data_IF_410871000633
#
_entry.id   IF_410871000633
#
_cell.length_a   1.000
_cell.length_b   1.000
_cell.length_c   1.000
_cell.angle_alpha   90.00
_cell.angle_beta   90.00
_cell.angle_gamma   90.00
#
_symmetry.space_group_name_H-M   'P 1'
#
loop_
_entity.id
_entity.type
_entity.pdbx_description
1 polymer ?
#
# COMPACT_ATOMS: atom_id res chain seq x y z
N UNK A 1 -23.30 44.82 57.91
CA UNK A 1 -22.23 43.95 57.93
C UNK A 1 -22.83 43.41 56.44
N UNK A 2 -21.96 43.72 55.82
CA UNK A 2 -22.06 42.83 54.45
C UNK A 2 -21.15 42.08 54.13
N UNK A 3 -21.50 41.01 53.67
CA UNK A 3 -20.87 39.59 53.13
C UNK A 3 -20.79 39.36 52.01
N UNK A 4 -19.25 39.40 51.00
CA UNK A 4 -19.22 39.50 49.52
C UNK A 4 -18.77 38.12 49.26
N UNK A 5 -19.96 37.42 48.30
CA UNK A 5 -19.18 36.15 48.02
C UNK A 5 -18.47 36.31 46.68
N UNK A 6 -17.18 35.67 46.82
CA UNK A 6 -16.30 35.35 45.87
C UNK A 6 -16.57 34.14 44.82
N UNK A 7 -17.20 34.04 44.35
CA UNK A 7 -17.47 33.07 42.66
C UNK A 7 -16.17 32.66 42.46
N UNK A 8 -15.20 31.95 42.57
CA UNK A 8 -14.55 30.63 42.44
C UNK A 8 -14.54 30.19 40.60
N UNK A 9 -14.13 30.96 39.15
CA UNK A 9 -14.52 30.17 38.71
C UNK A 9 -13.28 29.28 38.51
N UNK A 10 -13.46 28.01 38.40
CA UNK A 10 -12.49 26.89 37.73
C UNK A 10 -12.73 27.09 35.99
N UNK A 11 -11.50 27.19 35.86
CA UNK A 11 -10.62 27.36 34.11
C UNK A 11 -10.46 25.65 34.15
N UNK A 12 -11.44 25.24 33.65
CA UNK A 12 -11.13 23.55 33.01
C UNK A 12 -10.15 24.07 31.83
N UNK A 13 -9.29 23.50 31.67
CA UNK A 13 -8.08 23.60 30.64
C UNK A 13 -8.19 21.75 30.21
N UNK A 14 -8.97 21.96 28.82
CA UNK A 14 -8.87 20.91 28.14
C UNK A 14 -7.60 20.55 27.79
N UNK A 15 -7.04 19.57 27.83
CA UNK A 15 -6.14 19.39 27.78
C UNK A 15 -6.16 18.45 26.20
N UNK A 16 -5.69 18.95 25.07
CA UNK A 16 -5.45 18.11 24.17
C UNK A 16 -4.78 17.11 24.22
N UNK A 17 -5.13 16.12 24.68
CA UNK A 17 -3.79 15.31 24.69
C UNK A 17 -3.99 14.68 22.85
N UNK A 18 -2.01 14.82 22.72
CA UNK A 18 -1.64 14.35 21.11
C UNK A 18 -1.54 13.49 21.55
N UNK A 19 -2.39 12.23 20.94
CA UNK A 19 -2.45 10.90 20.70
C UNK A 19 -1.20 10.35 20.12
N UNK A 20 -0.11 10.25 20.87
CA UNK A 20 0.98 9.61 20.26
C UNK A 20 0.66 8.18 19.34
N UNK A 21 0.73 8.53 18.14
CA UNK A 21 0.21 7.27 17.26
C UNK A 21 1.14 5.92 17.58
N UNK A 22 0.43 4.67 17.99
CA UNK A 22 1.15 3.92 18.82
C UNK A 22 1.72 3.33 17.70
N UNK A 23 3.06 3.08 17.70
CA UNK A 23 3.71 1.96 16.70
C UNK A 23 3.35 0.68 16.87
N UNK A 24 2.81 0.11 17.81
CA UNK A 24 2.59 -0.88 18.19
C UNK A 24 2.90 -1.73 16.67
N UNK A 25 3.44 -3.07 16.69
CA UNK A 25 2.95 -3.59 15.33
C UNK A 25 1.75 -4.45 15.88
N UNK A 26 0.38 -4.59 15.36
CA UNK A 26 -0.87 -5.35 15.21
C UNK A 26 -0.21 -6.82 14.93
N UNK A 27 -0.41 -7.36 16.28
CA UNK A 27 -0.64 -9.06 16.59
C UNK A 27 -1.43 -9.54 15.27
N UNK A 28 -1.35 -10.43 14.67
CA UNK A 28 -1.76 -11.63 14.05
C UNK A 28 -3.84 -11.24 14.43
N UNK A 29 -4.19 -10.53 12.82
CA UNK A 29 -5.49 -10.31 12.49
C UNK A 29 -5.74 -9.33 11.64
N UNK A 30 -6.49 -8.74 11.19
CA UNK A 30 -6.81 -8.07 10.30
C UNK A 30 -6.44 -6.48 10.90
N UNK A 31 -5.17 -6.17 10.71
CA UNK A 31 -4.39 -4.84 11.16
C UNK A 31 -5.17 -3.87 11.57
N UNK A 32 -4.63 -3.35 12.50
CA UNK A 32 -4.79 -2.13 13.16
C UNK A 32 -5.67 -1.40 11.66
N UNK A 33 -6.74 -0.65 11.45
CA UNK A 33 -7.49 0.27 10.68
C UNK A 33 -5.90 1.12 10.08
N UNK A 34 -4.96 0.94 9.04
CA UNK A 34 -4.46 2.16 8.38
C UNK A 34 -5.64 3.38 8.17
N UNK A 35 -5.64 4.54 8.98
CA UNK A 35 -5.78 5.44 8.92
C UNK A 35 -5.79 5.93 7.43
N UNK A 36 -5.43 5.70 6.76
CA UNK A 36 -5.39 6.25 4.96
C UNK A 36 -6.76 6.08 4.51
N UNK A 37 -8.14 5.97 5.38
CA UNK A 37 -9.09 6.48 4.74
C UNK A 37 -10.27 5.43 3.88
N UNK A 38 -10.99 5.39 3.21
CA UNK A 38 -11.68 4.49 2.30
C UNK A 38 -10.80 4.08 1.31
N UNK A 39 -11.36 2.63 1.20
CA UNK A 39 -10.51 2.43 -0.62
C UNK A 39 -9.72 1.51 -0.28
N UNK A 40 -8.93 1.33 1.35
CA UNK A 40 -8.15 0.31 1.63
C UNK A 40 -8.66 -0.89 1.99
N UNK A 41 -8.53 -2.17 1.88
CA UNK A 41 -8.78 -3.35 2.10
C UNK A 41 -7.80 -4.32 2.40
N UNK A 42 -8.30 -5.97 2.91
CA UNK A 42 -7.18 -6.08 3.16
C UNK A 42 -8.10 -7.91 2.37
N UNK A 43 -7.98 -8.12 1.27
CA UNK A 43 -7.91 -9.45 1.18
C UNK A 43 -7.92 -10.71 1.40
N UNK A 44 -8.77 -11.76 0.73
CA UNK A 44 -8.47 -12.88 1.89
C UNK A 44 -7.33 -13.09 1.20
N UNK A 45 -6.54 -14.02 2.28
CA UNK A 45 -5.32 -14.66 1.53
C UNK A 45 -4.91 -15.81 0.69
N UNK A 46 -4.20 -15.63 -0.33
CA UNK A 46 -4.38 -16.91 -1.31
C UNK A 46 -3.27 -18.10 -1.10
N UNK A 47 -2.52 -17.95 -0.22
CA UNK A 47 -1.18 -18.45 -0.65
C UNK A 47 -0.19 -17.84 -0.41
N UNK A 48 1.36 -18.42 -1.08
CA UNK A 48 2.62 -18.28 -0.78
C UNK A 48 3.39 -19.14 -1.46
N UNK A 49 2.83 -19.72 -2.61
CA UNK A 49 3.49 -20.84 -3.05
C UNK A 49 4.19 -20.75 -4.47
N UNK A 50 5.41 -21.06 -4.42
CA UNK A 50 6.10 -20.83 -5.59
C UNK A 50 5.63 -21.85 -6.46
N UNK A 51 4.96 -21.21 -7.90
CA UNK A 51 4.88 -22.41 -8.90
C UNK A 51 5.91 -22.07 -10.22
N UNK A 52 6.19 -22.83 -10.87
CA UNK A 52 7.39 -22.71 -11.95
C UNK A 52 6.50 -21.83 -13.07
N UNK A 53 7.70 -21.08 -13.42
CA UNK A 53 7.30 -20.18 -14.38
C UNK A 53 7.19 -20.85 -16.23
N UNK A 54 6.28 -21.19 -16.70
CA UNK A 54 5.78 -20.08 -16.99
C UNK A 54 3.89 -20.13 -16.46
N UNK A 55 3.60 -21.11 -15.30
CA UNK A 55 2.03 -21.41 -15.01
C UNK A 55 1.34 -19.77 -14.55
N UNK A 56 0.10 -20.09 -15.49
CA UNK A 56 -0.72 -19.03 -15.02
C UNK A 56 -1.68 -19.76 -13.91
N UNK A 57 -1.42 -18.50 -13.02
CA UNK A 57 -2.24 -18.54 -11.39
C UNK A 57 -3.72 -17.88 -11.78
N UNK A 58 -4.80 -19.04 -11.31
CA UNK A 58 -6.01 -17.76 -11.38
C UNK A 58 -6.26 -17.34 -9.80
N UNK A 59 -6.19 -16.45 -9.67
CA UNK A 59 -6.15 -15.38 -8.67
C UNK A 59 -7.56 -14.87 -8.21
N UNK A 60 -8.30 -15.76 -7.44
CA UNK A 60 -9.81 -14.83 -6.80
C UNK A 60 -9.88 -13.46 -6.65
N UNK A 61 -8.51 -13.09 -5.91
CA UNK A 61 -8.77 -11.34 -6.00
C UNK A 61 -8.33 -10.68 -7.25
N UNK A 62 -8.71 -9.65 -7.29
CA UNK A 62 -8.64 -8.81 -8.28
C UNK A 62 -8.07 -7.24 -8.30
N UNK A 63 -6.76 -6.63 -7.88
CA UNK A 63 -5.95 -7.32 -8.48
C UNK A 63 -5.34 -7.81 -6.96
N UNK A 64 -4.82 -9.04 -7.31
CA UNK A 64 -4.29 -9.88 -6.33
C UNK A 64 -3.29 -9.06 -5.59
N UNK A 65 -2.91 -9.92 -3.64
CA UNK A 65 -2.70 -9.23 -2.97
C UNK A 65 -2.10 -9.94 -2.66
N UNK A 66 -1.69 -11.34 -2.86
CA UNK A 66 -1.45 -12.52 -2.63
C UNK A 66 -1.58 -13.69 -2.65
N UNK A 67 -1.19 -14.69 -3.01
CA UNK A 67 -0.99 -15.97 -3.72
C UNK A 67 -0.26 -16.76 -4.35
N UNK A 68 0.08 -17.96 -5.05
CA UNK A 68 1.09 -18.78 -5.95
C UNK A 68 1.77 -17.49 -6.61
N UNK A 69 2.43 -17.46 -6.76
CA UNK A 69 3.49 -16.81 -7.86
C UNK A 69 4.88 -17.44 -8.26
N UNK A 70 5.32 -17.31 -9.34
CA UNK A 70 6.74 -17.45 -9.86
C UNK A 70 8.02 -17.26 -8.34
N UNK A 71 9.00 -18.13 -8.94
CA UNK A 71 10.02 -18.02 -8.09
C UNK A 71 11.23 -16.80 -8.25
N UNK A 72 10.85 -16.19 -9.31
CA UNK A 72 12.02 -15.08 -9.85
C UNK A 72 10.90 -13.57 -9.30
N UNK A 73 11.70 -12.87 -8.54
CA UNK A 73 10.62 -11.59 -8.26
C UNK A 73 11.03 -10.51 -9.85
N UNK A 74 10.65 -9.73 -9.64
CA UNK A 74 10.99 -8.68 -11.35
C UNK A 74 11.98 -7.74 -10.57
N UNK A 75 13.30 -7.43 -11.17
CA UNK A 75 14.29 -6.95 -11.34
C UNK A 75 14.75 -5.81 -12.59
N UNK A 76 15.15 -5.01 -12.49
CA UNK A 76 14.93 -3.82 -11.85
C UNK A 76 14.18 -3.43 -11.21
N UNK A 77 13.79 -3.10 -10.22
CA UNK A 77 12.16 -2.15 -9.41
C UNK A 77 12.32 -0.34 -10.43
N UNK A 78 11.14 -0.23 -10.32
CA UNK A 78 10.93 1.04 -11.38
C UNK A 78 9.06 0.83 -12.17
N UNK A 79 9.59 1.44 -13.51
CA UNK A 79 7.98 1.77 -14.31
C UNK A 79 8.34 0.48 -15.33
N UNK A 80 7.36 -0.09 -15.52
CA UNK A 80 7.07 -1.54 -16.21
C UNK A 80 5.89 -0.99 -17.58
N UNK A 81 6.62 -0.12 -19.18
CA UNK A 81 5.10 0.24 -19.33
C UNK A 81 4.90 -0.77 -20.51
N UNK A 82 5.33 -1.81 -20.33
CA UNK A 82 4.47 -2.83 -21.46
C UNK A 82 4.17 -3.81 -20.62
N UNK A 83 3.93 -3.85 -19.03
CA UNK A 83 3.48 -4.79 -18.81
C UNK A 83 4.33 -5.88 -18.22
N UNK A 84 3.41 -6.65 -16.93
CA UNK A 84 4.42 -7.89 -16.35
C UNK A 84 3.43 -9.14 -15.92
N UNK A 85 4.05 -10.15 -15.68
CA UNK A 85 2.92 -10.97 -15.49
C UNK A 85 2.65 -10.95 -14.17
N UNK A 86 1.14 -10.67 -13.63
CA UNK A 86 0.80 -10.85 -12.33
C UNK A 86 1.50 -11.52 -11.43
N UNK A 87 1.96 -13.43 -11.95
CA UNK A 87 2.83 -14.09 -10.84
C UNK A 87 3.93 -13.36 -10.73
N UNK A 88 4.54 -12.60 -11.46
CA UNK A 88 6.00 -12.06 -11.15
C UNK A 88 5.73 -11.16 -10.13
N UNK A 89 4.64 -10.00 -10.23
CA UNK A 89 5.19 -8.75 -9.45
C UNK A 89 4.36 -9.06 -8.38
N UNK A 90 3.26 -10.52 -8.04
CA UNK A 90 2.92 -10.83 -6.74
C UNK A 90 4.43 -11.33 -5.65
N UNK A 91 5.44 -12.10 -6.34
CA UNK A 91 6.55 -12.16 -5.23
C UNK A 91 7.33 -10.97 -5.26
N UNK A 92 7.45 -9.71 -6.19
CA UNK A 92 7.93 -8.51 -5.63
C UNK A 92 6.84 -8.33 -4.04
N UNK A 93 5.62 -8.42 -3.73
CA UNK A 93 5.08 -7.93 -2.30
C UNK A 93 5.36 -8.47 -1.28
N UNK A 94 5.59 -10.10 -1.70
CA UNK A 94 6.01 -11.08 -0.57
C UNK A 94 7.46 -10.70 0.33
N UNK A 95 8.14 -9.79 -0.86
CA UNK A 95 9.75 -9.11 -0.51
C UNK A 95 9.40 -7.55 0.06
N UNK A 96 8.13 -7.76 0.30
CA UNK A 96 7.81 -5.96 0.99
C UNK A 96 7.98 -4.63 -0.12
N UNK A 97 7.83 -5.24 -1.07
CA UNK A 97 7.90 -4.30 -2.63
C UNK A 97 6.29 -3.62 -2.14
N UNK A 98 5.92 -2.61 -3.10
CA UNK A 98 4.83 -2.08 -3.40
C UNK A 98 4.57 -2.42 -4.98
N UNK A 99 3.42 -2.35 -5.78
CA UNK A 99 3.12 -2.02 -6.83
C UNK A 99 1.88 -1.26 -7.20
N UNK A 100 2.90 -0.48 -7.88
CA UNK A 100 1.42 0.70 -8.36
C UNK A 100 0.94 0.57 -9.62
N UNK A 101 -0.16 0.22 -9.71
CA UNK A 101 -1.18 -0.56 -11.05
C UNK A 101 -1.89 0.94 -11.90
N UNK A 102 -2.04 0.93 -12.97
CA UNK A 102 -3.02 1.73 -13.56
C UNK A 102 -3.48 0.66 -14.66
N UNK A 103 -5.17 0.90 -15.11
CA UNK A 103 -5.71 0.34 -16.30
C UNK A 103 -6.17 1.24 -16.96
N UNK A 104 -5.85 1.66 -18.38
CA UNK A 104 -5.91 2.72 -19.04
C UNK A 104 -5.93 3.02 -20.50
N UNK A 105 -6.72 2.07 -21.21
CA UNK A 105 -6.80 1.14 -21.94
C UNK A 105 -6.88 2.13 -23.67
N UNK A 106 -7.17 3.21 -23.28
CA UNK A 106 -6.89 4.41 -24.11
C UNK A 106 -5.40 5.18 -23.83
N UNK A 107 -4.39 5.08 -22.89
CA UNK A 107 -3.58 5.52 -22.35
C UNK A 107 -4.29 6.86 -21.34
N UNK A 108 -2.98 6.74 -20.47
CA UNK A 108 -3.16 7.83 -19.47
C UNK A 108 -2.09 8.38 -18.87
N UNK A 109 -1.24 9.54 -19.45
CA UNK A 109 0.30 9.64 -19.51
C UNK A 109 0.24 10.46 -17.90
N UNK A 110 -1.05 11.29 -17.55
CA UNK A 110 -0.77 12.10 -16.39
C UNK A 110 -1.23 11.01 -15.41
N UNK A 111 -1.55 9.96 -15.46
CA UNK A 111 -1.39 8.92 -14.64
C UNK A 111 -0.77 8.60 -14.05
N UNK A 112 0.20 8.18 -14.85
CA UNK A 112 1.38 7.70 -15.17
C UNK A 112 2.23 8.43 -14.53
N UNK A 113 1.97 9.54 -15.12
CA UNK A 113 2.88 10.62 -14.77
C UNK A 113 3.16 11.57 -12.98
N UNK A 114 1.55 10.91 -12.60
CA UNK A 114 1.32 10.93 -10.92
C UNK A 114 1.76 9.74 -10.33
N UNK A 115 1.79 8.67 -10.83
CA UNK A 115 2.90 7.37 -10.17
C UNK A 115 4.25 7.39 -10.13
N UNK A 116 4.81 8.03 -11.11
CA UNK A 116 6.17 8.19 -11.61
C UNK A 116 6.43 9.11 -10.55
N UNK A 117 5.87 10.31 -10.31
CA UNK A 117 5.76 11.05 -9.44
C UNK A 117 6.16 10.72 -8.01
N UNK A 118 5.58 9.70 -7.32
CA UNK A 118 4.92 9.22 -6.74
C UNK A 118 6.11 8.33 -6.02
N UNK A 119 6.57 7.34 -6.98
CA UNK A 119 7.65 6.56 -6.96
C UNK A 119 9.11 7.53 -6.61
N UNK A 120 9.63 8.60 -7.70
CA UNK A 120 10.65 9.13 -7.58
C UNK A 120 10.58 9.80 -5.63
N UNK A 121 9.46 10.72 -5.29
CA UNK A 121 9.60 11.00 -4.23
C UNK A 121 9.57 10.27 -2.81
N UNK A 122 9.56 8.31 -3.58
CA UNK A 122 9.82 7.56 -2.11
C UNK A 122 10.88 7.55 -1.77
N UNK A 123 11.79 7.45 -0.35
CA UNK A 123 13.31 6.92 -0.49
C UNK A 123 13.65 5.37 -0.43
N UNK A 124 14.72 5.46 -0.46
CA UNK A 124 14.99 3.60 -0.41
C UNK A 124 14.51 3.16 0.83
N UNK A 125 14.19 2.17 0.77
CA UNK A 125 14.25 1.29 1.67
C UNK A 125 15.59 1.20 2.99
N UNK A 126 15.43 -0.06 3.25
CA UNK A 126 16.61 -0.35 4.97
C UNK A 126 17.73 -1.01 4.06
N UNK A 127 17.22 -1.79 2.59
CA UNK A 127 18.28 -2.68 1.95
C UNK A 127 19.03 -1.63 0.79
N UNK A 128 18.41 -0.07 0.91
CA UNK A 128 19.06 0.85 0.32
C UNK A 128 18.49 0.72 -1.69
N UNK A 129 17.37 0.52 -1.69
CA UNK A 129 16.69 -0.27 -2.73
C UNK A 129 15.30 0.75 -2.90
N UNK A 130 14.94 0.64 -4.00
CA UNK A 130 13.37 1.71 -4.03
C UNK A 130 12.26 0.77 -4.67
N UNK A 131 11.55 0.05 -4.11
CA UNK A 131 10.98 -1.18 -4.56
C UNK A 131 10.11 -1.21 -4.91
N UNK A 132 9.43 -0.68 -5.48
CA UNK A 132 8.51 -0.16 -6.44
C UNK A 132 7.94 -0.26 -7.70
N UNK A 133 6.77 -1.15 -7.72
CA UNK A 133 6.89 -1.02 -9.53
C UNK A 133 6.01 -0.39 -9.93
N UNK A 134 5.58 0.13 -11.23
CA UNK A 134 4.42 1.16 -11.90
C UNK A 134 4.69 0.05 -13.20
N UNK A 135 2.94 -0.62 -13.09
CA UNK A 135 2.54 -1.35 -13.82
C UNK A 135 1.47 -1.66 -14.83
N UNK A 136 1.08 -1.50 -15.91
CA UNK A 136 -0.38 -1.45 -16.56
C UNK A 136 -1.06 -2.84 -16.21
N UNK A 137 -2.29 -3.07 -15.57
CA UNK A 137 -2.84 -4.29 -15.43
C UNK A 137 -4.57 -4.17 -15.74
N UNK A 138 -4.62 -4.20 -17.43
CA UNK A 138 -5.87 -4.02 -17.88
C UNK A 138 -6.87 -5.29 -17.44
N UNK A 139 -6.86 -6.07 -16.12
CA UNK A 139 -7.86 -7.04 -15.66
C UNK A 139 -8.18 -6.23 -14.45
N UNK A 140 -7.44 -5.35 -14.03
CA UNK A 140 -8.36 -4.75 -12.45
C UNK A 140 -9.32 -3.86 -12.57
N UNK A 141 -9.98 -3.87 -11.89
CA UNK A 141 -11.93 -3.22 -12.09
C UNK A 141 -11.66 -1.48 -11.83
N UNK A 142 -10.61 -0.88 -11.22
CA UNK A 142 -10.55 0.55 -11.19
C UNK A 142 -9.38 0.93 -11.99
N UNK A 143 -9.42 2.22 -11.75
CA UNK A 143 -7.82 2.98 -13.31
C UNK A 143 -7.10 2.87 -12.01
N UNK A 144 -6.58 2.77 -10.76
CA UNK A 144 -5.54 2.89 -9.91
C UNK A 144 -5.73 2.15 -8.84
N UNK A 145 -4.44 0.99 -8.96
CA UNK A 145 -4.41 0.62 -7.49
C UNK A 145 -2.86 0.48 -6.72
N UNK A 146 -2.86 0.68 -5.08
CA UNK A 146 -1.82 0.39 -4.48
C UNK A 146 -1.90 -0.70 -4.11
N UNK A 147 -0.91 -1.99 -4.51
CA UNK A 147 -1.11 -2.94 -3.75
C UNK A 147 0.48 -3.36 -2.99
N UNK A 148 0.03 -3.59 -1.76
CA UNK A 148 1.39 -4.52 -0.55
C UNK A 148 0.92 -5.78 -0.18
N UNK A 149 1.82 -6.74 0.29
CA UNK A 149 1.32 -8.28 1.01
C UNK A 149 0.24 -7.96 1.73
N UNK A 150 -0.82 -8.45 0.74
CA UNK A 150 -2.22 -8.85 1.46
C UNK A 150 -3.19 -7.55 1.74
N UNK A 151 -2.27 -6.90 1.08
CA UNK A 151 -3.28 -5.34 1.22
C UNK A 151 -3.18 -4.41 0.16
N UNK A 152 -4.13 -3.79 -0.20
CA UNK A 152 -4.62 -2.90 -1.48
C UNK A 152 -4.95 -1.85 -0.78
N UNK A 153 -5.47 -0.67 -2.11
CA UNK A 153 -5.79 0.42 -1.69
C UNK A 153 -6.51 0.40 -3.78
N UNK A 154 -7.12 0.86 -4.04
CA UNK A 154 -8.01 1.32 -5.64
C UNK A 154 -8.82 1.93 -5.41
N UNK A 155 -8.96 3.15 -6.60
CA UNK A 155 -9.83 3.98 -6.82
C UNK A 155 -9.50 4.64 -8.46
N UNK A 156 -10.83 5.41 -8.94
CA UNK A 156 -10.96 5.55 -10.29
C UNK A 156 -10.46 7.13 -10.62
N UNK A 157 -9.43 7.37 -10.09
CA UNK A 157 -8.12 8.53 -9.89
C UNK A 157 -6.93 8.22 -9.21
N UNK A 158 -5.62 9.20 -9.44
CA UNK A 158 -4.57 8.94 -8.41
C UNK A 158 -5.32 9.82 -6.98
N UNK A 159 -4.79 9.31 -6.35
CA UNK A 159 -5.13 9.93 -5.08
C UNK A 159 -3.67 9.73 -4.11
N UNK A 160 -2.75 11.24 -4.42
CA UNK A 160 -1.70 11.14 -3.96
C UNK A 160 -1.05 11.00 -2.30
N UNK A 161 -2.16 11.58 -1.88
CA UNK A 161 -2.38 11.37 -0.27
C UNK A 161 -1.91 10.17 0.59
N UNK A 162 -3.30 9.74 -0.02
CA UNK A 162 -3.96 7.91 0.06
C UNK A 162 -2.38 6.94 -0.24
N UNK A 163 -1.89 7.21 -1.40
CA UNK A 163 -1.02 6.14 -2.15
C UNK A 163 0.07 5.95 -1.08
N UNK A 164 0.37 8.05 -0.77
CA UNK A 164 1.77 8.03 0.20
C UNK A 164 1.59 7.15 1.63
N UNK A 165 0.36 7.34 2.16
CA UNK A 165 0.04 6.74 3.42
C UNK A 165 0.16 5.55 3.17
N UNK A 166 -0.80 4.66 2.01
CA UNK A 166 -0.38 3.24 1.93
C UNK A 166 0.83 2.95 1.84
N UNK A 167 1.68 3.22 1.10
CA UNK A 167 2.85 3.27 0.95
C UNK A 167 3.69 2.79 2.45
N UNK A 168 3.60 4.48 3.07
CA UNK A 168 4.61 4.50 4.52
C UNK A 168 4.07 3.23 5.17
N UNK A 169 2.77 3.00 5.18
CA UNK A 169 1.98 2.12 6.50
C UNK A 169 2.51 0.67 5.94
N UNK A 170 3.14 0.28 4.35
CA UNK A 170 3.02 -1.40 4.44
C UNK A 170 4.63 -1.24 2.96
N UNK A 171 5.34 -0.06 2.96
CA UNK A 171 6.94 -0.36 2.67
C UNK A 171 7.69 -1.41 3.23
N UNK A 172 8.11 -2.22 2.41
CA UNK A 172 9.30 -2.82 3.34
C UNK A 172 8.72 -3.83 4.97
N UNK A 173 7.54 -3.90 4.71
CA UNK A 173 6.37 -5.25 5.80
C UNK A 173 5.98 -5.96 4.78
N UNK A 174 6.66 -7.00 4.96
CA UNK A 174 6.17 -8.58 4.23
C UNK A 174 6.64 -9.53 4.75
N UNK A 175 5.95 -10.85 5.07
CA UNK A 175 7.11 -12.08 5.39
C UNK A 175 8.43 -11.94 5.16
N UNK A 176 8.62 -12.29 3.77
CA UNK A 176 10.27 -12.24 3.40
C UNK A 176 11.07 -10.61 3.51
N UNK A 177 12.07 -10.70 4.22
CA UNK A 177 12.72 -9.38 4.64
C UNK A 177 13.56 -10.09 3.66
N UNK A 178 13.82 -9.69 2.94
CA UNK A 178 15.43 -10.23 1.75
C UNK A 178 15.16 -8.98 1.03
N UNK A 179 16.48 -8.58 0.88
CA UNK A 179 17.28 -7.81 -0.06
C UNK A 179 16.93 -8.43 -1.98
#
# INVERSE_FOLDING_TARGET
MSARWLASVALVVAACGSDASSTKPCADGPPCALDCGPGVDYPPFEGASHVPEPTMVNYMNNPPASGSHWPVWQTPWGPYPNGLPRERWVHNLEHGGIVLLYNCPNGCPDVVGELTAIYDATPPDRFNEQRILIVPDALMPHEVAAIAWRWRWQGDAVDMNKIRCFINARYDRAPESTP
#
